data_IF_283866290687
#
_entry.id   IF_283866290687
#
_cell.length_a   1.000
_cell.length_b   1.000
_cell.length_c   1.000
_cell.angle_alpha   90.00
_cell.angle_beta   90.00
_cell.angle_gamma   90.00
#
_symmetry.space_group_name_H-M   'P 1'
#
loop_
_entity.id
_entity.type
_entity.pdbx_description
1 polymer ?
#
# COMPACT_ATOMS: atom_id res chain seq x y z
N UNK A 1 -24.20 5.84 6.67
CA UNK A 1 -22.95 5.48 6.12
C UNK A 1 -22.99 3.63 6.24
N UNK A 2 -22.81 2.83 4.75
CA UNK A 2 -22.76 1.55 5.42
C UNK A 2 -20.96 1.48 5.71
N UNK A 3 -20.44 -0.01 6.91
CA UNK A 3 -19.67 -0.09 7.06
C UNK A 3 -18.62 -0.51 6.06
N UNK A 4 -18.44 0.02 4.93
CA UNK A 4 -17.79 -0.74 3.29
C UNK A 4 -16.79 0.48 2.75
N UNK A 5 -15.95 -0.01 2.35
CA UNK A 5 -14.41 0.77 2.01
C UNK A 5 -14.42 -0.15 0.46
N UNK A 6 -14.54 0.53 -1.17
CA UNK A 6 -13.95 -0.69 -2.13
C UNK A 6 -12.68 0.20 -2.43
N UNK A 7 -12.08 1.62 -2.44
CA UNK A 7 -10.97 1.80 -3.11
C UNK A 7 -10.30 2.29 -2.13
N UNK A 8 -8.83 2.12 -1.98
CA UNK A 8 -7.60 3.26 -1.18
C UNK A 8 -7.38 3.68 -1.95
N UNK A 9 -7.06 4.55 -2.32
CA UNK A 9 -6.35 5.14 -3.63
C UNK A 9 -5.04 6.12 -2.90
N UNK A 10 -4.21 5.55 -3.29
CA UNK A 10 -2.71 6.40 -3.23
C UNK A 10 -2.00 7.55 -3.89
N UNK A 11 -1.89 8.34 -3.70
CA UNK A 11 -1.57 9.54 -4.12
C UNK A 11 0.09 9.15 -4.56
N UNK A 12 0.70 9.17 -6.03
CA UNK A 12 1.86 9.03 -5.94
C UNK A 12 2.61 9.77 -6.97
N UNK A 13 3.75 10.15 -6.70
CA UNK A 13 4.69 11.18 -7.48
C UNK A 13 5.06 10.60 -8.93
N UNK A 14 5.30 9.47 -9.74
CA UNK A 14 5.67 8.61 -10.62
C UNK A 14 4.66 7.45 -10.64
N UNK A 15 3.84 7.31 -11.40
CA UNK A 15 2.95 6.33 -11.69
C UNK A 15 3.41 5.46 -12.23
N UNK A 16 4.48 5.58 -12.95
CA UNK A 16 5.06 4.09 -13.17
C UNK A 16 5.82 3.16 -12.90
N UNK A 17 7.08 4.46 -11.91
CA UNK A 17 7.99 3.75 -10.71
C UNK A 17 7.27 3.28 -9.86
N UNK A 18 5.89 3.63 -9.35
CA UNK A 18 5.38 3.22 -8.10
C UNK A 18 4.16 1.75 -8.72
N UNK A 19 4.34 1.90 -10.00
CA UNK A 19 3.68 0.88 -10.67
C UNK A 19 4.69 -0.60 -10.53
N UNK A 20 5.93 -0.03 -10.84
CA UNK A 20 6.95 -1.38 -10.81
C UNK A 20 7.35 -1.78 -9.45
N UNK A 21 7.06 -0.79 -8.21
CA UNK A 21 7.66 -0.99 -6.92
C UNK A 21 6.31 -2.11 -6.77
N UNK A 22 5.17 -2.15 -7.02
CA UNK A 22 4.37 -3.15 -6.53
C UNK A 22 3.97 -3.95 -7.21
N UNK A 23 3.92 -3.95 -8.15
CA UNK A 23 3.76 -5.39 -9.60
C UNK A 23 4.81 -5.98 -9.18
N UNK A 24 6.20 -5.44 -9.43
CA UNK A 24 7.29 -6.40 -9.64
C UNK A 24 7.98 -6.58 -8.42
N UNK A 25 7.77 -5.47 -7.65
CA UNK A 25 8.53 -5.38 -6.56
C UNK A 25 8.32 -6.21 -5.44
N UNK A 26 6.67 -6.19 -5.18
CA UNK A 26 5.27 -6.82 -3.94
C UNK A 26 4.91 -7.78 -4.86
N UNK A 27 5.35 -8.07 -5.74
CA UNK A 27 4.17 -9.29 -6.72
C UNK A 27 2.60 -8.65 -7.01
N UNK A 28 1.73 -7.91 -6.55
CA UNK A 28 0.66 -7.36 -6.53
C UNK A 28 -0.01 -7.75 -8.31
N UNK A 29 -0.51 -8.37 -8.71
CA UNK A 29 -1.17 -8.71 -10.22
C UNK A 29 -1.70 -7.24 -10.72
N UNK A 30 -1.92 -6.80 -11.52
CA UNK A 30 -2.75 -5.18 -12.21
C UNK A 30 -2.50 -5.56 -13.40
N UNK A 31 -3.26 -4.88 -14.57
CA UNK A 31 -3.25 -4.81 -15.59
C UNK A 31 -2.46 -3.43 -16.39
N UNK A 32 -1.69 -3.14 -15.01
CA UNK A 32 -0.85 -1.64 -15.46
C UNK A 32 -1.51 -0.52 -15.81
N UNK A 33 -0.90 0.60 -16.15
CA UNK A 33 -1.58 1.81 -16.16
C UNK A 33 -3.24 1.55 -17.08
N UNK A 34 -4.15 2.15 -17.06
CA UNK A 34 -5.47 2.22 -17.80
C UNK A 34 -5.56 3.74 -17.95
N UNK A 35 -6.65 4.16 -18.72
CA UNK A 35 -7.41 5.63 -18.65
C UNK A 35 -6.51 6.38 -19.10
N UNK A 36 -5.43 6.07 -20.07
CA UNK A 36 -4.41 7.37 -20.46
C UNK A 36 -5.14 8.04 -21.11
N UNK A 37 -6.17 8.03 -22.13
CA UNK A 37 -7.25 8.60 -22.74
C UNK A 37 -7.75 9.20 -22.63
N UNK A 38 -8.27 9.64 -21.31
CA UNK A 38 -8.71 10.99 -20.66
C UNK A 38 -7.94 11.68 -19.93
N UNK A 39 -8.06 12.98 -20.08
CA UNK A 39 -7.33 13.93 -19.40
C UNK A 39 -7.39 13.59 -17.60
N UNK A 40 -6.14 13.61 -16.92
CA UNK A 40 -6.08 13.36 -15.70
C UNK A 40 -6.52 11.98 -15.11
N UNK A 41 -6.51 10.79 -16.71
CA UNK A 41 -7.28 9.79 -16.38
C UNK A 41 -6.48 8.80 -15.94
N UNK A 42 -4.76 8.52 -15.91
CA UNK A 42 -3.82 7.56 -15.63
C UNK A 42 -4.23 7.02 -14.33
N UNK A 43 -4.28 5.73 -14.05
CA UNK A 43 -4.75 5.23 -12.71
C UNK A 43 -3.96 3.74 -12.89
N UNK A 44 -3.46 3.50 -11.96
CA UNK A 44 -3.53 1.90 -11.42
C UNK A 44 -4.26 1.08 -10.47
N UNK A 45 -4.95 -0.02 -11.29
CA UNK A 45 -5.92 -1.15 -9.90
C UNK A 45 -5.09 -2.22 -9.41
N UNK A 46 -4.82 -2.28 -8.22
CA UNK A 46 -4.71 -3.58 -7.76
C UNK A 46 -5.70 -4.21 -7.16
N UNK A 47 -6.60 -5.51 -7.47
CA UNK A 47 -7.46 -6.09 -6.70
C UNK A 47 -7.42 -6.91 -5.59
N UNK A 48 -7.38 -6.32 -4.62
CA UNK A 48 -6.91 -7.20 -3.07
C UNK A 48 -8.01 -7.92 -2.67
N UNK A 49 -7.92 -8.48 -1.52
CA UNK A 49 -9.29 -9.56 -1.05
C UNK A 49 -10.55 -8.46 -0.70
N UNK A 50 -11.52 -9.21 -0.53
CA UNK A 50 -12.81 -8.64 -0.63
C UNK A 50 -13.26 -8.03 -1.41
N UNK A 51 -13.10 -7.73 -2.58
CA UNK A 51 -13.00 -6.69 -3.46
C UNK A 51 -12.34 -5.30 -3.26
N UNK A 52 -11.66 -5.62 -2.55
CA UNK A 52 -10.98 -3.90 -2.08
C UNK A 52 -9.90 -4.19 -3.25
N UNK A 53 -9.76 -3.01 -3.61
CA UNK A 53 -8.95 -2.16 -4.84
C UNK A 53 -8.42 -1.15 -4.07
N UNK A 54 -6.83 -1.68 -3.83
CA UNK A 54 -6.01 -0.63 -4.01
C UNK A 54 -5.37 0.49 -5.62
N UNK A 55 -6.11 1.64 -5.48
CA UNK A 55 -5.25 2.02 -6.09
C UNK A 55 -4.85 3.44 -6.72
N UNK A 56 -3.47 3.27 -7.33
CA UNK A 56 -2.46 4.30 -7.82
C UNK A 56 -2.73 5.62 -8.56
N UNK A 57 -2.68 6.66 -8.10
CA UNK A 57 -3.44 7.58 -9.09
C UNK A 57 -2.20 8.95 -8.94
N UNK A 58 -1.67 9.53 -9.45
CA UNK A 58 -0.91 10.66 -9.39
C UNK A 58 -1.87 11.52 -8.58
N UNK A 59 -0.48 11.63 -7.57
CA UNK A 59 -0.55 13.12 -6.26
C UNK A 59 -1.31 14.19 -6.84
N UNK A 60 -0.79 14.71 -7.65
CA UNK A 60 -1.42 16.10 -8.50
C UNK A 60 -2.76 16.47 -8.94
N UNK A 61 -3.05 14.89 -9.74
CA UNK A 61 -4.39 14.55 -10.27
C UNK A 61 -5.56 14.82 -9.31
N UNK A 62 -4.98 13.80 -7.97
CA UNK A 62 -5.85 13.91 -6.76
C UNK A 62 -6.28 14.86 -6.29
N UNK A 63 -4.83 15.39 -5.93
CA UNK A 63 -5.77 17.01 -5.23
C UNK A 63 -6.10 17.98 -5.78
N UNK A 64 -6.23 17.76 -7.50
CA UNK A 64 -6.95 18.69 -8.17
C UNK A 64 -8.58 18.23 -8.47
N UNK A 65 -8.41 16.77 -8.47
CA UNK A 65 -9.95 16.16 -8.94
C UNK A 65 -10.70 16.19 -7.16
N UNK A 66 -10.10 16.33 -6.09
CA UNK A 66 -10.36 16.36 -4.64
C UNK A 66 -11.03 17.76 -4.69
N UNK A 67 -9.97 18.81 -4.99
CA UNK A 67 -10.06 20.18 -4.47
C UNK A 67 -9.53 20.08 -3.11
N UNK A 68 -8.43 19.44 -2.81
CA UNK A 68 -7.66 20.02 -1.93
C UNK A 68 -6.36 20.74 -2.33
N UNK A 69 -5.08 21.07 -1.19
CA UNK A 69 -4.40 21.84 -1.16
C UNK A 69 -3.19 20.75 -1.34
N UNK A 70 -2.32 20.99 -2.38
CA UNK A 70 -1.10 19.93 -2.57
C UNK A 70 -0.09 20.06 -1.33
N UNK A 71 -0.01 18.98 -0.47
CA UNK A 71 1.06 18.84 0.60
C UNK A 71 1.56 18.00 0.36
N UNK A 72 2.49 17.83 1.44
CA UNK A 72 3.50 16.38 1.42
C UNK A 72 3.09 15.48 1.98
N UNK A 73 2.82 14.28 1.59
CA UNK A 73 2.19 12.92 2.30
C UNK A 73 3.28 13.31 3.98
N UNK A 74 2.40 12.62 4.76
CA UNK A 74 2.63 12.61 5.99
C UNK A 74 2.90 11.12 6.69
N UNK A 75 3.41 10.28 6.83
CA UNK A 75 3.47 9.12 7.47
C UNK A 75 2.48 8.40 8.67
N UNK A 76 2.48 9.66 9.46
CA UNK A 76 1.49 9.50 10.53
C UNK A 76 0.33 9.54 10.77
N UNK A 77 -0.56 9.81 9.04
CA UNK A 77 -1.81 10.14 9.46
C UNK A 77 -2.47 8.62 8.86
N UNK A 78 -1.87 7.99 8.34
CA UNK A 78 -2.57 6.47 8.12
C UNK A 78 -1.62 5.47 7.62
N UNK A 79 -2.25 4.28 7.80
CA UNK A 79 -1.64 3.26 7.67
C UNK A 79 -1.85 2.26 6.90
N UNK A 80 -1.50 1.27 6.40
CA UNK A 80 -2.12 -0.18 5.61
C UNK A 80 -1.59 -0.73 5.64
N UNK A 81 -2.67 -2.12 6.76
CA UNK A 81 -2.25 -3.26 7.35
C UNK A 81 -2.19 -4.69 6.39
N UNK A 82 -1.23 -5.33 6.01
CA UNK A 82 -1.34 -6.49 5.66
C UNK A 82 -1.27 -7.41 6.71
N UNK A 83 -2.35 -7.92 6.50
CA UNK A 83 -1.98 -9.18 7.81
C UNK A 83 -1.62 -10.81 7.10
N UNK A 84 -0.67 -11.17 7.75
CA UNK A 84 -0.54 -12.73 7.30
C UNK A 84 -0.12 -13.71 8.44
N UNK A 85 -0.16 -15.02 7.91
CA UNK A 85 -0.27 -16.11 8.79
C UNK A 85 0.72 -16.46 9.52
N UNK A 86 1.95 -16.17 9.73
CA UNK A 86 3.18 -16.54 10.67
C UNK A 86 4.29 -15.14 10.76
N UNK A 87 5.06 -15.25 11.64
CA UNK A 87 6.48 -14.42 11.79
C UNK A 87 6.94 -14.51 10.19
N UNK A 88 7.17 -15.53 9.82
CA UNK A 88 8.25 -15.86 8.81
C UNK A 88 7.72 -15.54 7.61
N UNK A 89 6.20 -15.35 7.30
CA UNK A 89 5.78 -14.69 6.41
C UNK A 89 5.81 -12.98 6.50
N UNK A 90 5.86 -12.51 7.51
CA UNK A 90 6.20 -11.23 8.09
C UNK A 90 7.66 -10.86 7.64
N UNK A 91 8.71 -11.31 7.70
CA UNK A 91 9.94 -11.57 7.86
C UNK A 91 10.51 -11.39 6.10
N UNK A 92 9.51 -12.30 5.35
CA UNK A 92 9.77 -12.42 3.87
C UNK A 92 9.25 -11.29 3.44
N UNK A 93 8.45 -10.68 4.00
CA UNK A 93 7.31 -9.11 3.02
C UNK A 93 8.33 -8.18 3.10
N UNK A 94 8.85 -8.02 4.55
CA UNK A 94 9.74 -7.12 5.06
C UNK A 94 10.93 -6.68 3.84
N UNK A 95 11.32 -8.20 3.83
CA UNK A 95 12.79 -7.95 3.03
C UNK A 95 12.22 -7.76 1.79
N UNK A 96 11.37 -8.49 0.92
CA UNK A 96 10.69 -8.25 -0.17
C UNK A 96 10.67 -6.45 -0.50
N UNK A 97 9.63 -5.95 0.38
CA UNK A 97 9.59 -4.90 0.35
C UNK A 97 11.30 -3.78 0.12
N UNK A 98 11.88 -4.19 1.10
CA UNK A 98 13.32 -3.43 1.26
C UNK A 98 13.93 -3.20 -0.12
N UNK A 99 14.00 -5.02 -0.89
CA UNK A 99 14.94 -5.23 -2.03
C UNK A 99 14.10 -4.17 -3.09
N UNK A 100 12.61 -4.10 -3.01
CA UNK A 100 11.94 -3.12 -3.99
C UNK A 100 12.38 -1.67 -3.78
N UNK A 101 12.59 -1.05 -2.77
CA UNK A 101 13.36 -0.08 -2.77
C UNK A 101 12.05 0.61 -1.44
N UNK A 102 11.93 0.35 -0.67
CA UNK A 102 10.85 0.68 0.59
C UNK A 102 12.26 0.45 1.57
N UNK A 103 11.60 2.17 2.51
CA UNK A 103 12.11 2.40 3.59
C UNK A 103 11.38 1.33 4.86
N UNK A 104 12.31 0.77 5.15
CA UNK A 104 11.97 -0.08 6.53
C UNK A 104 12.02 1.52 7.75
N UNK A 105 10.92 1.60 7.86
CA UNK A 105 10.84 2.43 9.41
C UNK A 105 11.62 2.11 10.88
N UNK A 106 10.49 0.74 10.89
CA UNK A 106 10.47 -0.48 12.51
C UNK A 106 10.97 -1.23 11.67
N UNK A 107 11.54 -2.18 11.94
CA UNK A 107 12.44 -3.42 11.57
C UNK A 107 10.77 -4.61 12.41
N UNK A 108 10.83 -5.16 11.53
CA UNK A 108 9.82 -6.40 12.37
C UNK A 108 10.46 -7.29 13.77
N UNK A 109 9.25 -7.16 14.42
CA UNK A 109 9.57 -7.50 16.01
C UNK A 109 9.09 -7.67 17.16
N UNK A 110 8.29 -8.73 18.18
CA UNK A 110 7.24 -8.69 18.98
C UNK A 110 7.05 -7.96 19.41
N UNK A 111 5.10 -8.00 19.34
CA UNK A 111 4.51 -6.28 19.73
C UNK A 111 3.58 -6.68 21.13
N UNK A 112 2.87 -5.85 22.09
CA UNK A 112 2.86 -5.66 23.50
C UNK A 112 1.39 -6.66 23.26
N UNK A 113 0.56 -6.19 21.88
CA UNK A 113 -0.78 -7.22 21.87
C UNK A 113 -0.56 -8.50 21.64
N UNK A 114 0.51 -9.07 21.34
CA UNK A 114 0.82 -10.71 21.47
C UNK A 114 0.97 -11.21 19.91
N UNK A 115 1.33 -10.37 19.19
CA UNK A 115 1.70 -10.58 17.79
C UNK A 115 3.06 -10.08 16.76
N UNK A 116 3.54 -9.82 15.86
CA UNK A 116 4.63 -9.49 15.38
C UNK A 116 4.64 -8.79 14.31
N UNK A 117 5.04 -7.45 14.35
CA UNK A 117 5.08 -6.75 13.05
C UNK A 117 6.26 -6.00 12.88
N UNK A 118 5.96 -5.33 11.39
CA UNK A 118 7.54 -4.41 10.86
C UNK A 118 6.23 -3.00 9.45
N UNK A 119 7.08 -1.76 9.60
CA UNK A 119 6.63 -1.25 9.27
C UNK A 119 7.49 -0.38 8.20
N UNK A 120 6.87 -0.23 7.23
CA UNK A 120 8.12 0.42 5.78
C UNK A 120 6.81 1.19 5.48
N UNK A 121 7.99 2.18 4.28
CA UNK A 121 7.20 3.08 3.99
C UNK A 121 7.10 2.73 2.13
N UNK A 122 6.35 3.28 1.40
CA UNK A 122 6.58 2.73 -0.32
C UNK A 122 7.68 4.33 -0.36
N UNK A 123 7.93 4.02 -1.48
CA UNK A 123 8.49 5.13 -2.72
C UNK A 123 7.78 6.82 -2.41
N UNK A 124 6.65 7.26 -1.87
CA UNK A 124 6.18 8.39 -1.92
C UNK A 124 5.68 8.23 -0.15
N UNK A 125 6.19 7.64 0.67
CA UNK A 125 6.51 7.74 1.62
C UNK A 125 5.08 7.02 2.53
N UNK A 126 4.02 6.34 2.02
CA UNK A 126 2.80 5.33 2.71
C UNK A 126 3.41 4.98 3.38
N UNK A 127 3.14 4.76 4.62
CA UNK A 127 3.25 3.69 5.73
C UNK A 127 2.41 2.59 5.47
N UNK A 128 2.75 1.16 5.55
CA UNK A 128 2.61 0.09 5.60
C UNK A 128 2.89 -0.89 6.98
N UNK A 129 2.14 -1.62 7.51
CA UNK A 129 2.33 -2.78 8.40
C UNK A 129 2.06 -3.91 7.71
N UNK A 130 3.52 -4.67 8.37
CA UNK A 130 3.00 -5.86 7.89
C UNK A 130 3.18 -6.67 9.13
N UNK A 131 1.94 -7.42 9.22
CA UNK A 131 1.39 -8.22 10.33
C UNK A 131 1.26 -9.89 10.59
N UNK A 132 1.63 -10.24 12.12
CA UNK A 132 0.94 -11.49 12.31
C UNK A 132 0.08 -11.14 13.29
N UNK A 133 -0.82 -11.37 13.50
CA UNK A 133 -1.29 -11.81 15.09
C UNK A 133 -2.54 -13.04 15.25
N UNK A 134 -2.19 -13.23 16.06
CA UNK A 134 -2.53 -15.25 16.50
C UNK A 134 -4.09 -15.07 17.24
N UNK A 135 -4.62 -13.56 16.67
CA UNK A 135 -6.06 -14.17 17.11
C UNK A 135 -6.84 -13.59 15.81
N UNK A 136 -6.13 -13.41 14.94
CA UNK A 136 -6.97 -13.32 13.79
C UNK A 136 -6.60 -14.24 12.22
N UNK A 137 -7.55 -14.68 11.60
CA UNK A 137 -7.74 -16.12 11.04
C UNK A 137 -7.02 -15.20 9.48
N UNK A 138 -6.11 -15.54 9.00
CA UNK A 138 -5.89 -15.22 7.64
C UNK A 138 -6.81 -15.90 6.68
N UNK A 139 -7.70 -15.45 5.52
CA UNK A 139 -8.13 -16.36 4.91
C UNK A 139 -7.37 -15.94 3.13
N UNK A 140 -6.88 -17.12 2.41
CA UNK A 140 -6.34 -17.10 1.33
C UNK A 140 -7.36 -17.16 0.32
#
# INVERSE_FOLDING_TARGET
>A
MKPRIKVVTLGVSDLERSLIFYRDGLGLPTQGIIGTEFEEGAVVFFNMNDDLILALYPGHALDKDAKVPVSPPSPSDLSIGHIVGSKEEVDAIMQQAEIAGARVTDPARDRFWGGYSGYFQDLDGHLWEIAWNPAWEVKE
#
